data_IF_598687540351
#
_entry.id   IF_598687540351
#
_cell.length_a   1.000
_cell.length_b   1.000
_cell.length_c   1.000
_cell.angle_alpha   90.00
_cell.angle_beta   90.00
_cell.angle_gamma   90.00
#
_symmetry.space_group_name_H-M   'P 1'
#
loop_
_entity.id
_entity.type
_entity.pdbx_description
1 polymer ?
#
# COMPACT_ATOMS: atom_id res chain seq x y z
N UNK A 1 2.34 24.98 18.53
CA UNK A 1 1.74 25.24 17.12
C UNK A 1 2.86 25.16 16.25
N UNK A 2 2.62 23.45 15.47
CA UNK A 2 3.59 22.61 14.63
C UNK A 2 3.38 23.01 13.61
N UNK A 3 4.77 23.29 12.56
CA UNK A 3 5.03 23.02 11.54
C UNK A 3 3.92 22.22 10.56
N UNK A 4 2.78 22.22 10.56
CA UNK A 4 1.89 21.78 9.35
C UNK A 4 1.68 22.48 8.29
N UNK A 5 2.13 24.24 8.34
CA UNK A 5 1.74 24.87 7.96
C UNK A 5 3.08 24.91 6.25
N UNK A 6 4.00 24.25 6.04
CA UNK A 6 4.87 24.88 4.95
C UNK A 6 4.28 23.56 3.83
N UNK A 7 3.41 22.49 3.59
CA UNK A 7 3.16 21.85 2.87
C UNK A 7 2.48 22.25 1.54
N UNK A 8 2.91 23.56 1.51
CA UNK A 8 2.60 24.82 0.35
C UNK A 8 2.90 24.26 -1.40
N UNK A 9 3.30 23.07 -1.59
CA UNK A 9 3.29 22.34 -2.86
C UNK A 9 2.06 21.77 -2.65
N UNK A 10 1.22 21.58 -2.73
CA UNK A 10 0.02 20.82 -2.89
C UNK A 10 -0.33 20.91 -4.05
N UNK A 11 0.19 19.54 -4.54
CA UNK A 11 -0.46 18.82 -5.16
C UNK A 11 -1.84 19.46 -6.45
N UNK A 12 -1.98 19.56 -7.80
CA UNK A 12 -3.25 20.36 -7.94
C UNK A 12 -4.41 18.64 -7.56
N UNK A 13 -3.88 17.63 -7.55
CA UNK A 13 -4.70 16.50 -7.20
C UNK A 13 -5.64 16.61 -5.50
N UNK A 14 -5.06 17.55 -4.60
CA UNK A 14 -5.60 18.12 -3.30
C UNK A 14 -5.74 19.25 -3.21
N UNK A 15 -6.31 19.81 -4.40
CA UNK A 15 -7.44 21.53 -4.58
C UNK A 15 -8.54 20.75 -4.16
N UNK A 16 -8.80 21.75 -3.24
CA UNK A 16 -10.37 21.40 -2.38
C UNK A 16 -10.52 20.53 -1.68
N UNK A 17 -9.24 20.11 -0.69
CA UNK A 17 -9.22 19.28 -0.05
C UNK A 17 -8.44 20.10 1.33
N UNK A 18 -9.10 19.37 2.72
CA UNK A 18 -9.03 19.90 3.88
C UNK A 18 -8.23 18.45 4.44
N UNK A 19 -6.82 18.88 4.84
CA UNK A 19 -5.73 17.66 5.18
C UNK A 19 -5.80 17.48 6.78
N UNK A 20 -6.02 16.43 7.29
CA UNK A 20 -6.19 16.70 8.75
C UNK A 20 -4.49 15.32 9.42
N UNK A 21 -4.28 15.56 10.59
CA UNK A 21 -3.06 15.30 10.80
C UNK A 21 -2.97 13.58 10.55
N UNK A 22 -1.35 13.12 10.04
CA UNK A 22 -1.42 11.94 9.73
C UNK A 22 -1.64 10.69 10.85
N UNK A 23 -2.88 10.08 10.84
CA UNK A 23 -3.21 8.70 11.23
C UNK A 23 -1.98 7.24 11.47
N UNK A 24 -1.15 7.66 10.56
CA UNK A 24 -0.20 6.55 10.41
C UNK A 24 1.19 7.21 10.29
N UNK A 25 2.19 6.82 10.60
CA UNK A 25 3.59 7.27 9.70
C UNK A 25 4.41 6.44 9.84
N UNK A 26 4.91 5.39 8.94
CA UNK A 26 5.93 4.45 8.96
C UNK A 26 7.27 4.45 7.91
N UNK A 27 8.04 4.49 7.71
CA UNK A 27 8.88 4.04 6.48
C UNK A 27 8.96 4.89 5.26
N UNK A 28 8.82 6.24 5.49
CA UNK A 28 8.37 7.37 5.04
C UNK A 28 7.09 7.19 4.53
N UNK A 29 5.75 6.28 4.55
CA UNK A 29 4.28 6.55 4.28
C UNK A 29 3.82 7.24 5.50
N UNK A 30 2.82 8.27 4.94
CA UNK A 30 2.12 8.63 5.66
C UNK A 30 0.39 9.02 4.93
N UNK A 31 -0.08 7.95 6.43
CA UNK A 31 -1.58 8.40 5.47
C UNK A 31 -2.62 9.71 6.76
N UNK A 32 -3.05 10.60 5.81
CA UNK A 32 -3.78 11.62 6.50
C UNK A 32 -5.51 11.56 6.45
N UNK A 33 -6.36 11.57 6.58
CA UNK A 33 -7.50 12.13 6.60
C UNK A 33 -7.49 12.88 5.90
N UNK A 34 -8.68 13.47 5.10
CA UNK A 34 -8.61 14.50 4.16
C UNK A 34 -10.52 14.59 4.04
N UNK A 35 -10.91 15.79 3.87
CA UNK A 35 -12.36 15.96 3.54
C UNK A 35 -12.26 16.75 2.52
N UNK A 36 -13.07 16.45 1.32
CA UNK A 36 -13.64 17.27 0.01
C UNK A 36 -13.85 18.62 0.71
N UNK A 37 -13.39 19.93 0.21
CA UNK A 37 -14.05 21.48 0.51
C UNK A 37 -15.83 20.88 -0.28
N UNK A 38 -16.62 21.64 0.36
CA UNK A 38 -18.15 21.60 0.49
C UNK A 38 -18.90 20.47 -0.15
N UNK A 39 -18.11 19.69 0.73
CA UNK A 39 -18.40 17.90 0.93
C UNK A 39 -18.31 17.66 1.71
N UNK A 40 -19.03 16.14 2.74
CA UNK A 40 -19.31 15.45 3.86
C UNK A 40 -18.32 14.66 3.92
N UNK A 41 -17.97 14.26 2.19
CA UNK A 41 -17.49 13.15 1.64
C UNK A 41 -15.69 13.01 2.45
N UNK A 42 -15.32 11.86 3.39
CA UNK A 42 -13.76 11.51 3.83
C UNK A 42 -13.23 10.83 2.68
N UNK A 43 -11.93 11.02 2.32
CA UNK A 43 -10.43 10.53 1.96
C UNK A 43 -9.42 10.01 3.06
N UNK A 44 -8.79 9.28 2.43
CA UNK A 44 -7.24 9.04 2.54
C UNK A 44 -6.18 9.36 1.65
N UNK A 45 -5.93 10.36 2.05
CA UNK A 45 -4.51 11.07 0.78
C UNK A 45 -3.37 9.86 1.80
N UNK A 46 -2.55 8.82 1.13
CA UNK A 46 -1.33 8.27 0.84
C UNK A 46 -0.42 9.07 0.43
N UNK A 47 0.38 9.09 1.48
CA UNK A 47 1.69 10.22 0.73
C UNK A 47 3.05 9.08 0.70
N UNK A 48 3.85 8.87 0.09
CA UNK A 48 5.01 7.83 0.30
C UNK A 48 5.88 8.94 -0.22
N UNK A 49 6.86 9.17 0.53
CA UNK A 49 8.72 10.01 0.37
C UNK A 49 9.81 9.33 -0.44
N UNK A 50 10.25 9.74 -1.28
CA UNK A 50 11.29 8.77 -1.56
C UNK A 50 12.30 9.68 -1.84
N UNK A 51 13.50 9.74 -0.86
CA UNK A 51 13.54 8.85 -0.32
C UNK A 51 12.90 8.97 1.19
N UNK A 52 12.64 7.20 1.66
CA UNK A 52 11.82 7.80 3.03
C UNK A 52 12.26 8.29 4.28
N UNK A 53 13.66 8.47 4.48
CA UNK A 53 14.43 9.33 5.31
C UNK A 53 15.70 10.14 4.29
N UNK A 54 15.93 11.52 4.68
CA UNK A 54 16.91 12.16 3.88
C UNK A 54 18.26 11.17 4.65
N UNK A 55 18.69 10.41 5.68
CA UNK A 55 19.69 9.67 6.16
C UNK A 55 20.05 8.58 4.93
N UNK A 56 18.95 7.83 4.78
CA UNK A 56 19.61 6.98 3.46
C UNK A 56 19.77 7.17 2.16
N UNK A 57 19.72 8.68 1.40
CA UNK A 57 20.36 9.64 0.45
C UNK A 57 21.81 9.54 1.01
N UNK A 58 22.11 9.95 2.14
CA UNK A 58 23.38 10.95 2.74
C UNK A 58 24.27 9.01 3.01
N UNK A 59 23.47 7.84 3.65
CA UNK A 59 24.27 6.91 3.59
C UNK A 59 25.26 6.18 2.09
N UNK A 60 23.74 6.47 1.07
CA UNK A 60 24.78 5.46 -0.34
C UNK A 60 25.28 6.60 -0.59
N UNK A 61 25.41 8.04 -0.54
CA UNK A 61 26.75 9.18 -0.90
C UNK A 61 28.39 8.81 -0.37
N UNK A 62 27.50 8.39 1.17
CA UNK A 62 28.78 8.24 2.15
C UNK A 62 29.38 6.70 1.54
N UNK A 63 28.72 5.42 1.45
CA UNK A 63 29.09 4.07 0.47
C UNK A 63 29.57 4.39 -0.98
N UNK A 64 29.52 5.11 -1.56
CA UNK A 64 30.25 5.48 -2.86
C UNK A 64 29.07 4.47 -3.90
N UNK A 65 28.09 4.40 -3.40
CA UNK A 65 27.22 3.74 -4.09
C UNK A 65 26.70 4.65 -5.37
N UNK A 66 26.64 6.31 -5.04
CA UNK A 66 26.74 7.15 -6.29
C UNK A 66 27.97 8.16 -6.64
N UNK A 67 28.20 8.81 -7.36
CA UNK A 67 29.33 9.73 -7.34
C UNK A 67 28.94 11.01 -6.80
N UNK A 68 27.63 11.50 -6.73
CA UNK A 68 27.34 12.41 -6.63
C UNK A 68 25.97 12.57 -6.31
N UNK A 69 24.92 13.65 -5.78
CA UNK A 69 24.16 14.16 -5.65
C UNK A 69 23.20 14.15 -6.47
N UNK A 70 23.54 14.12 -7.67
CA UNK A 70 22.71 14.35 -9.12
C UNK A 70 22.45 12.88 -9.10
N UNK A 71 23.62 12.02 -9.53
CA UNK A 71 22.68 10.50 -9.72
C UNK A 71 22.42 9.63 -8.72
N UNK A 72 22.87 10.20 -7.44
CA UNK A 72 21.26 9.76 -6.03
C UNK A 72 19.71 10.35 -6.89
N UNK A 73 20.03 11.55 -6.76
CA UNK A 73 18.39 11.89 -7.32
C UNK A 73 17.67 11.26 -8.31
N UNK A 74 18.63 11.03 -9.60
CA UNK A 74 18.58 9.88 -10.84
C UNK A 74 18.02 8.87 -10.38
N UNK A 75 18.42 8.32 -9.56
CA UNK A 75 18.14 6.44 -8.62
C UNK A 75 16.61 7.40 -7.66
N UNK A 76 16.62 7.71 -6.87
CA UNK A 76 15.72 8.53 -6.60
C UNK A 76 14.04 8.77 -7.40
N UNK A 77 14.44 9.32 -8.25
CA UNK A 77 13.56 9.92 -9.65
C UNK A 77 12.73 8.22 -9.94
N UNK A 78 13.86 7.38 -10.41
CA UNK A 78 13.15 6.04 -10.78
C UNK A 78 12.55 5.13 -9.67
N UNK A 79 13.03 4.73 -8.47
CA UNK A 79 11.83 4.92 -7.46
C UNK A 79 10.29 5.03 -7.46
N UNK A 80 10.43 6.79 -7.72
CA UNK A 80 8.92 7.19 -7.32
C UNK A 80 8.58 6.90 -8.69
N UNK A 81 9.01 6.76 -10.21
CA UNK A 81 8.12 6.36 -11.10
C UNK A 81 7.92 5.13 -11.20
N UNK A 82 8.65 4.38 -10.70
CA UNK A 82 8.21 2.90 -10.12
C UNK A 82 7.16 2.51 -9.17
N UNK A 83 6.71 3.47 -7.96
CA UNK A 83 5.62 3.97 -7.52
C UNK A 83 4.54 4.50 -8.72
N UNK A 84 4.85 5.46 -9.17
CA UNK A 84 3.63 6.07 -9.89
C UNK A 84 2.62 4.70 -11.40
N UNK A 85 3.88 4.25 -11.90
CA UNK A 85 3.59 2.56 -12.69
C UNK A 85 2.96 1.85 -12.28
N UNK A 86 3.05 1.66 -10.25
CA UNK A 86 2.32 0.59 -9.79
C UNK A 86 0.94 1.55 -9.15
N UNK A 87 0.82 2.89 -8.82
CA UNK A 87 -0.56 3.66 -8.97
C UNK A 87 -1.60 3.55 -10.08
N UNK A 88 -0.52 4.07 -11.13
CA UNK A 88 -1.78 3.88 -12.55
C UNK A 88 -2.12 2.38 -13.06
N UNK A 89 -1.41 1.00 -12.72
CA UNK A 89 -1.80 0.07 -12.49
C UNK A 89 -3.29 -0.25 -11.66
N UNK A 90 -2.67 0.28 -10.34
CA UNK A 90 -3.75 0.45 -9.47
C UNK A 90 -5.38 0.77 -9.47
N UNK A 91 -5.03 2.34 -10.61
CA UNK A 91 -6.19 2.85 -10.75
C UNK A 91 -6.83 2.33 -12.07
N UNK A 92 -6.58 1.24 -13.16
CA UNK A 92 -6.64 0.48 -13.62
C UNK A 92 -7.71 -1.27 -13.36
N UNK A 93 -6.85 -1.51 -12.27
CA UNK A 93 -7.87 -2.26 -11.82
C UNK A 93 -8.89 -1.48 -10.54
N UNK A 94 -8.96 -0.27 -10.25
CA UNK A 94 -9.70 0.27 -9.31
C UNK A 94 -11.19 -0.06 -10.00
N UNK A 95 -11.60 -0.01 -11.27
CA UNK A 95 -12.20 0.21 -12.12
C UNK A 95 -13.50 -1.00 -12.17
N UNK A 96 -12.21 -2.58 -11.26
CA UNK A 96 -13.14 -3.65 -11.84
C UNK A 96 -13.23 -4.13 -10.51
N UNK A 97 -14.21 -5.19 -10.34
CA UNK A 97 -15.00 -5.38 -8.96
C UNK A 97 -13.74 -6.40 -8.27
N UNK A 98 -13.63 -6.03 -7.33
CA UNK A 98 -13.19 -6.15 -6.17
C UNK A 98 -12.15 -5.71 -5.46
N UNK A 99 -11.86 -4.42 -5.87
CA UNK A 99 -10.60 -3.61 -5.69
C UNK A 99 -11.05 -2.04 -4.55
N UNK A 100 -10.34 -1.55 -4.45
CA UNK A 100 -10.95 0.15 -3.69
C UNK A 100 -10.84 0.81 -4.70
N UNK A 101 -11.45 1.82 -4.89
CA UNK A 101 -11.78 3.05 -5.90
C UNK A 101 -10.19 3.66 -5.66
N UNK A 102 -9.81 4.70 -6.76
CA UNK A 102 -8.77 5.30 -6.69
C UNK A 102 -8.90 6.83 -7.02
N UNK A 103 -9.06 8.06 -6.70
CA UNK A 103 -9.71 9.22 -7.42
C UNK A 103 -8.53 9.55 -8.23
N UNK A 104 -6.79 9.40 -7.91
CA UNK A 104 -6.05 10.15 -8.44
C UNK A 104 -4.82 9.48 -7.85
N UNK A 105 -3.42 10.02 -8.29
CA UNK A 105 -2.33 10.00 -7.80
C UNK A 105 -1.43 11.44 -8.43
N UNK A 106 -0.21 11.69 -7.82
CA UNK A 106 0.59 12.72 -7.97
C UNK A 106 1.82 12.76 -7.54
N UNK A 107 2.90 12.51 -7.95
CA UNK A 107 4.12 13.02 -7.89
C UNK A 107 5.06 14.47 -7.44
N UNK A 108 5.24 14.90 -6.83
CA UNK A 108 5.73 16.30 -6.11
C UNK A 108 7.64 16.27 -5.89
N UNK A 109 8.37 17.20 -6.62
CA UNK A 109 9.64 16.77 -5.83
C UNK A 109 9.54 17.67 -4.62
N UNK A 110 10.26 17.31 -3.47
CA UNK A 110 10.72 17.85 -2.20
C UNK A 110 11.22 19.04 -2.68
N UNK A 111 11.28 20.41 -2.44
CA UNK A 111 12.00 21.45 -2.85
C UNK A 111 12.86 22.28 -1.50
N UNK A 112 12.12 22.09 -0.38
CA UNK A 112 12.88 22.57 0.78
C UNK A 112 13.16 21.27 1.94
N UNK A 113 14.51 21.27 2.68
CA UNK A 113 15.10 20.90 3.70
C UNK A 113 15.52 19.22 3.38
N UNK A 114 14.72 19.20 2.51
CA UNK A 114 15.01 17.32 2.12
C UNK A 114 14.84 17.53 0.82
N UNK A 115 16.00 16.74 -0.19
CA UNK A 115 15.39 16.23 -1.60
C UNK A 115 15.29 14.87 -1.79
N UNK A 116 14.01 14.97 -2.78
CA UNK A 116 13.64 13.71 -3.45
C UNK A 116 12.39 13.95 -3.53
N UNK A 117 11.18 12.69 -3.72
CA UNK A 117 9.88 13.03 -4.37
C UNK A 117 8.65 12.86 -3.03
N UNK A 118 7.51 12.94 -3.04
CA UNK A 118 6.45 12.74 -2.43
C UNK A 118 5.28 11.94 -3.80
N UNK A 119 5.05 11.07 -3.54
CA UNK A 119 4.25 9.96 -4.03
C UNK A 119 2.64 10.39 -3.49
N UNK A 120 1.67 11.37 -4.20
CA UNK A 120 0.18 11.22 -2.68
C UNK A 120 -0.48 10.36 -3.80
N UNK A 121 -1.16 9.76 -3.32
CA UNK A 121 -2.21 8.98 -3.73
C UNK A 121 -3.79 9.18 -2.39
N UNK A 122 -4.60 9.41 -3.41
CA UNK A 122 -6.10 9.62 -2.98
C UNK A 122 -7.28 8.45 -3.17
N UNK A 123 -7.88 8.37 -1.77
CA UNK A 123 -8.90 7.30 -2.07
C UNK A 123 -9.85 7.88 -1.22
N UNK A 124 -11.12 7.62 -1.51
CA UNK A 124 -12.62 7.59 -0.63
C UNK A 124 -12.19 6.88 0.68
N UNK A 125 -12.50 7.15 1.62
CA UNK A 125 -12.38 6.69 3.23
C UNK A 125 -13.19 5.39 3.13
N UNK A 126 -12.24 4.26 3.65
CA UNK A 126 -13.22 2.98 3.88
C UNK A 126 -13.10 2.41 5.29
N UNK A 127 -13.71 1.35 5.95
CA UNK A 127 -12.87 0.51 6.81
C UNK A 127 -12.10 -0.41 6.48
N UNK A 128 -10.82 -0.36 6.84
CA UNK A 128 -10.25 -1.97 6.61
C UNK A 128 -10.59 -2.84 7.59
N UNK A 129 -10.30 -3.97 6.77
CA UNK A 129 -11.24 -5.34 7.75
C UNK A 129 -9.90 -5.13 9.38
N UNK A 130 -9.07 -4.67 9.29
CA UNK A 130 -8.22 -4.61 10.47
C UNK A 130 -9.19 -3.80 11.94
N UNK A 131 -9.70 -2.69 11.36
CA UNK A 131 -10.34 -2.09 12.24
C UNK A 131 -11.76 -2.09 12.59
N UNK A 132 -12.39 -3.24 11.26
CA UNK A 132 -13.57 -4.00 11.88
C UNK A 132 -13.42 -4.51 12.49
N UNK A 133 -12.86 -6.04 12.56
CA UNK A 133 -12.61 -6.95 14.05
C UNK A 133 -12.15 -6.33 14.75
N UNK A 134 -11.63 -5.23 14.91
CA UNK A 134 -11.62 -5.21 16.61
C UNK A 134 -12.51 -4.38 17.21
N UNK A 135 -13.80 -4.10 16.55
CA UNK A 135 -14.83 -3.82 17.50
C UNK A 135 -16.21 -4.49 16.77
N UNK A 136 -15.98 -5.61 15.87
CA UNK A 136 -17.10 -6.79 15.76
C UNK A 136 -16.59 -8.07 15.36
N UNK A 137 -17.51 -8.88 16.36
CA UNK A 137 -17.45 -10.33 15.73
C UNK A 137 -17.28 -10.79 14.32
N UNK A 138 -16.74 -11.57 14.16
CA UNK A 138 -16.92 -12.00 12.42
C UNK A 138 -17.47 -13.37 12.07
N UNK A 139 -19.14 -13.65 11.69
CA UNK A 139 -19.68 -14.04 11.61
C UNK A 139 -18.99 -15.31 10.54
N UNK A 140 -19.39 -17.04 10.57
CA UNK A 140 -19.12 -17.59 9.96
C UNK A 140 -19.53 -17.21 8.26
N UNK A 141 -20.64 -16.34 7.96
CA UNK A 141 -21.32 -16.28 6.93
C UNK A 141 -19.92 -15.54 6.15
N UNK A 142 -19.92 -14.30 6.76
CA UNK A 142 -18.93 -13.46 6.65
C UNK A 142 -17.61 -13.75 6.37
N UNK A 143 -17.43 -14.63 6.79
CA UNK A 143 -15.74 -15.22 6.79
C UNK A 143 -15.57 -15.70 5.62
N UNK A 144 -17.05 -16.47 5.29
CA UNK A 144 -16.98 -17.21 3.73
C UNK A 144 -17.10 -16.08 2.68
N UNK A 145 -17.76 -15.16 2.92
CA UNK A 145 -17.99 -14.08 1.73
C UNK A 145 -16.84 -13.11 1.87
N UNK A 146 -15.79 -12.82 2.53
CA UNK A 146 -15.00 -12.43 2.82
C UNK A 146 -13.54 -13.51 2.09
N UNK A 147 -13.40 -14.71 2.12
CA UNK A 147 -12.84 -15.46 1.15
C UNK A 147 -13.06 -15.62 -0.23
N UNK A 148 -14.58 -15.71 -0.50
CA UNK A 148 -14.61 -15.47 -2.22
C UNK A 148 -14.67 -14.22 -2.43
N UNK A 149 -14.94 -12.90 -1.58
CA UNK A 149 -14.51 -11.45 -2.13
C UNK A 149 -12.73 -11.71 -2.90
N UNK A 150 -11.82 -12.14 -1.73
CA UNK A 150 -10.80 -12.02 -2.25
C UNK A 150 -9.69 -12.68 -3.07
N UNK A 151 -10.69 -14.13 -3.36
CA UNK A 151 -10.18 -14.99 -4.34
C UNK A 151 -10.78 -14.68 -5.36
N UNK A 152 -11.81 -14.60 -5.57
CA UNK A 152 -12.38 -13.40 -6.85
C UNK A 152 -11.55 -11.78 -7.69
N UNK A 153 -10.95 -10.95 -6.41
CA UNK A 153 -9.89 -10.30 -6.65
C UNK A 153 -8.79 -10.52 -7.13
N UNK A 154 -8.05 -11.51 -6.37
CA UNK A 154 -6.86 -12.21 -6.83
C UNK A 154 -7.17 -12.75 -8.34
N UNK A 155 -7.93 -13.82 -8.14
CA UNK A 155 -8.06 -13.96 -9.94
C UNK A 155 -7.90 -13.03 -11.28
N UNK A 156 -8.45 -11.88 -10.50
CA UNK A 156 -8.13 -10.64 -11.54
C UNK A 156 -6.94 -10.56 -11.67
N UNK A 157 -6.08 -10.22 -10.44
CA UNK A 157 -4.80 -9.68 -10.58
C UNK A 157 -4.38 -11.32 -11.41
N UNK A 158 -4.24 -12.39 -11.13
CA UNK A 158 -3.53 -13.31 -11.83
C UNK A 158 -4.22 -13.15 -13.61
N UNK A 159 -5.09 -12.55 -14.28
CA UNK A 159 -5.67 -12.20 -14.95
C UNK A 159 -4.70 -11.18 -15.84
N UNK A 160 -4.73 -10.07 -14.88
CA UNK A 160 -3.71 -8.89 -15.34
C UNK A 160 -2.21 -9.02 -14.94
N UNK A 161 -1.67 -10.49 -15.37
CA UNK A 161 -0.15 -10.75 -14.93
C UNK A 161 0.39 -10.62 -13.91
N UNK A 162 -0.19 -9.84 -12.72
CA UNK A 162 0.37 -9.55 -11.09
C UNK A 162 -0.19 -10.40 -10.00
N UNK A 163 0.73 -10.76 -9.36
CA UNK A 163 0.44 -11.18 -7.44
C UNK A 163 0.40 -9.75 -7.14
N UNK A 164 -0.69 -9.73 -5.76
CA UNK A 164 -1.06 -8.91 -5.13
C UNK A 164 0.03 -9.63 -3.55
N UNK A 165 1.22 -9.32 -3.33
CA UNK A 165 2.05 -9.68 -2.13
C UNK A 165 1.66 -9.29 -0.60
N UNK A 166 0.90 -8.48 -0.91
CA UNK A 166 0.67 -7.71 0.64
C UNK A 166 -0.47 -7.67 1.06
N UNK A 167 -1.26 -8.63 0.91
CA UNK A 167 -2.44 -8.86 1.36
C UNK A 167 -2.46 -9.17 3.07
N UNK A 168 -3.11 -8.59 3.45
CA UNK A 168 -3.92 -8.28 4.88
C UNK A 168 -4.96 -7.57 5.77
N UNK A 169 -5.41 -7.82 6.53
CA UNK A 169 -6.44 -7.25 7.38
C UNK A 169 -6.34 -5.56 6.92
N UNK A 170 -5.11 -4.57 7.56
CA UNK A 170 -5.12 -3.50 6.98
C UNK A 170 -5.49 -2.61 5.44
N UNK A 171 -5.43 -3.74 4.55
CA UNK A 171 -5.61 -3.58 3.18
C UNK A 171 -6.32 -4.20 2.24
N UNK A 172 -7.59 -4.88 2.83
CA UNK A 172 -8.84 -5.17 2.63
C UNK A 172 -9.90 -4.38 3.35
N UNK A 173 -10.73 -3.44 2.57
CA UNK A 173 -11.56 -2.54 2.96
C UNK A 173 -13.07 -3.28 3.00
N UNK A 174 -14.30 -2.83 3.92
CA UNK A 174 -15.64 -2.86 4.02
C UNK A 174 -16.43 -2.18 3.11
N UNK A 175 -16.95 -2.82 2.38
CA UNK A 175 -17.82 -1.48 1.52
C UNK A 175 -19.23 -1.42 2.29
N UNK A 176 -20.25 -0.56 2.07
CA UNK A 176 -21.45 -0.22 2.57
C UNK A 176 -22.17 -1.36 2.29
N UNK A 177 -21.87 -2.26 1.14
CA UNK A 177 -22.70 -3.43 0.56
C UNK A 177 -22.47 -4.84 1.63
N UNK A 178 -21.16 -4.34 2.35
CA UNK A 178 -20.67 -5.64 3.20
C UNK A 178 -20.21 -6.66 2.02
N UNK A 179 -19.56 -6.18 1.00
CA UNK A 179 -18.58 -6.86 0.31
C UNK A 179 -16.92 -6.65 0.72
N UNK A 180 -16.19 -6.67 0.47
CA UNK A 180 -14.51 -6.65 0.95
C UNK A 180 -13.61 -6.61 -0.44
N UNK A 181 -13.26 -5.50 -0.48
CA UNK A 181 -12.05 -4.91 -1.59
C UNK A 181 -11.05 -4.78 -1.48
N UNK A 182 -9.70 -5.26 -1.84
CA UNK A 182 -8.63 -5.05 -1.87
C UNK A 182 -8.33 -3.67 -2.33
N UNK A 183 -7.22 -3.36 -1.28
CA UNK A 183 -6.73 -1.92 -1.68
C UNK A 183 -5.46 -1.32 -1.39
N UNK A 184 -4.72 -0.46 -1.76
CA UNK A 184 -3.35 -0.03 -1.75
C UNK A 184 -2.14 -0.68 -2.15
N UNK A 185 -0.95 -0.30 -2.52
CA UNK A 185 -0.56 -1.09 -3.48
C UNK A 185 0.19 -1.55 -2.40
N UNK A 186 0.76 -2.38 -3.84
CA UNK A 186 0.88 -4.38 -3.66
C UNK A 186 1.42 -5.35 -4.61
N UNK A 187 0.93 -4.73 -5.62
CA UNK A 187 1.21 -5.54 -7.12
C UNK A 187 2.48 -5.33 -7.50
N UNK A 188 2.72 -6.66 -7.82
CA UNK A 188 3.74 -7.10 -8.27
C UNK A 188 3.48 -7.76 -9.88
N UNK A 189 4.15 -7.66 -10.91
CA UNK A 189 4.38 -7.46 -12.15
C UNK A 189 4.62 -9.50 -12.28
N UNK A 190 4.50 -10.31 -12.86
CA UNK A 190 5.08 -11.87 -12.45
C UNK A 190 6.29 -12.14 -13.64
N UNK A 191 6.35 -10.91 -14.08
CA UNK A 191 7.76 -10.93 -15.25
C UNK A 191 8.71 -10.75 -14.53
N UNK A 192 8.45 -9.50 -13.51
CA UNK A 192 9.70 -8.93 -12.79
C UNK A 192 9.95 -9.58 -11.71
N UNK A 193 8.71 -10.69 -11.11
CA UNK A 193 9.59 -11.65 -9.58
C UNK A 193 10.32 -12.36 -9.87
N UNK A 194 11.04 -13.36 -11.31
CA UNK A 194 11.83 -13.96 -11.19
C UNK A 194 13.28 -13.45 -10.84
N UNK A 195 13.13 -12.13 -10.74
CA UNK A 195 14.48 -11.75 -11.08
C UNK A 195 14.99 -10.76 -9.71
N UNK A 196 14.22 -10.39 -8.59
CA UNK A 196 14.63 -9.72 -7.69
C UNK A 196 13.64 -10.10 -6.26
N UNK A 197 15.04 -10.31 -5.46
CA UNK A 197 14.19 -10.36 -3.69
C UNK A 197 13.44 -8.92 -3.86
N UNK A 198 11.97 -9.33 -2.95
CA UNK A 198 10.90 -8.75 -2.54
C UNK A 198 11.69 -7.73 -1.71
N UNK A 199 10.96 -6.48 -1.38
CA UNK A 199 11.59 -5.04 -0.20
C UNK A 199 11.03 -5.78 1.06
N UNK A 200 11.97 -5.94 2.07
CA UNK A 200 11.15 -6.42 3.54
C UNK A 200 9.83 -5.81 3.93
N UNK A 201 9.12 -4.46 3.38
CA UNK A 201 7.98 -3.76 3.20
C UNK A 201 7.04 -5.04 3.26
N UNK A 202 7.25 -6.17 2.21
CA UNK A 202 5.77 -7.37 2.10
C UNK A 202 6.31 -8.23 3.10
N UNK A 203 7.12 -8.12 3.61
CA UNK A 203 7.18 -8.90 4.82
C UNK A 203 6.26 -8.76 5.89
N UNK A 204 5.31 -9.41 6.08
CA UNK A 204 4.58 -9.77 7.24
C UNK A 204 3.95 -10.85 7.55
N UNK A 205 3.16 -10.98 9.03
CA UNK A 205 2.82 -12.43 9.64
C UNK A 205 1.57 -13.39 8.51
N UNK A 206 1.13 -12.73 7.64
CA UNK A 206 0.51 -13.19 6.41
C UNK A 206 1.15 -13.54 5.12
N UNK A 207 2.81 -13.36 5.03
CA UNK A 207 3.47 -13.38 3.98
C UNK A 207 3.63 -14.94 3.68
N UNK A 208 4.13 -15.90 2.58
CA UNK A 208 3.93 -16.86 2.98
C UNK A 208 5.66 -17.25 2.70
N UNK A 209 5.83 -17.96 3.57
CA UNK A 209 7.29 -19.03 3.55
C UNK A 209 8.43 -18.18 2.87
N UNK A 210 8.01 -18.74 1.64
CA UNK A 210 8.75 -18.60 -0.08
C UNK A 210 9.33 -17.22 0.11
N UNK A 211 8.59 -16.44 0.28
CA UNK A 211 8.66 -14.74 0.35
C UNK A 211 9.95 -14.20 1.35
N UNK A 212 10.27 -15.28 2.64
CA UNK A 212 11.60 -15.13 3.02
C UNK A 212 12.82 -15.65 2.44
N UNK A 213 12.83 -16.70 1.80
CA UNK A 213 13.81 -17.31 0.66
C UNK A 213 14.31 -16.94 -0.41
N UNK A 214 15.05 -15.89 -0.86
CA UNK A 214 15.80 -15.26 -1.74
C UNK A 214 15.96 -16.30 -2.73
N UNK A 215 16.09 -17.40 -2.62
CA UNK A 215 16.10 -18.41 -3.95
C UNK A 215 14.66 -19.04 -4.46
N UNK A 216 13.71 -18.84 -3.47
CA UNK A 216 12.58 -19.04 -4.45
C UNK A 216 11.57 -18.71 -5.07
N UNK A 217 10.79 -18.99 -5.86
CA UNK A 217 10.07 -18.83 -6.98
C UNK A 217 9.09 -18.49 -6.58
N UNK A 218 8.26 -17.06 -6.46
CA UNK A 218 6.99 -16.58 -5.99
C UNK A 218 5.79 -16.61 -7.03
N UNK A 219 4.90 -17.07 -6.80
CA UNK A 219 3.56 -17.16 -7.81
C UNK A 219 2.41 -17.18 -7.19
N UNK A 220 1.18 -17.48 -8.34
CA UNK A 220 0.07 -17.17 -7.18
C UNK A 220 -0.61 -17.90 -5.51
N UNK A 221 0.24 -18.85 -4.86
CA UNK A 221 0.05 -19.44 -4.34
C UNK A 221 0.04 -18.80 -2.95
N UNK A 222 1.42 -17.69 -3.56
CA UNK A 222 1.43 -16.92 -2.21
C UNK A 222 0.37 -15.66 -1.62
N UNK A 223 -0.22 -15.38 -2.65
CA UNK A 223 -1.61 -15.00 -2.53
C UNK A 223 -2.45 -15.53 -1.65
N UNK A 224 -2.47 -16.72 -2.21
CA UNK A 224 -3.60 -18.05 -1.90
C UNK A 224 -3.02 -17.86 -0.45
N UNK A 225 -2.00 -18.22 -0.14
CA UNK A 225 -1.24 -18.68 1.64
C UNK A 225 -1.81 -17.34 2.02
N UNK A 226 -1.75 -16.14 2.10
CA UNK A 226 -2.37 -15.16 2.55
C UNK A 226 -3.63 -14.75 3.04
N UNK A 227 -4.62 -15.41 2.02
CA UNK A 227 -5.56 -15.83 2.11
C UNK A 227 -6.01 -16.37 3.30
N UNK A 228 -5.17 -17.57 3.64
CA UNK A 228 -5.49 -19.11 4.09
C UNK A 228 -5.38 -18.18 5.58
N UNK A 229 -4.19 -17.97 5.71
CA UNK A 229 -3.88 -16.54 7.30
C UNK A 229 -4.81 -15.99 7.96
N UNK A 230 -5.08 -15.19 6.67
CA UNK A 230 -6.24 -14.04 7.26
C UNK A 230 -7.62 -14.63 7.99
N UNK A 231 -8.20 -16.44 6.60
CA UNK A 231 -9.26 -17.09 7.52
C UNK A 231 -8.79 -17.75 8.67
N UNK A 232 -7.66 -18.17 8.82
CA UNK A 232 -6.95 -18.53 10.17
C UNK A 232 -7.25 -18.26 11.11
N UNK A 233 -7.26 -16.48 11.17
CA UNK A 233 -7.11 -15.46 12.33
C UNK A 233 -8.18 -15.57 12.61
N UNK A 234 -9.29 -15.26 11.66
CA UNK A 234 -10.88 -14.51 11.96
C UNK A 234 -11.44 -16.34 13.08
N UNK A 235 -10.98 -17.40 12.51
CA UNK A 235 -11.44 -18.79 13.12
C UNK A 235 -11.22 -18.93 14.43
N UNK A 236 -9.67 -18.26 14.60
CA UNK A 236 -8.92 -18.85 16.08
C UNK A 236 -9.00 -17.39 16.74
N UNK A 237 -9.63 -16.85 16.96
CA UNK A 237 -10.39 -15.65 17.93
C UNK A 237 -9.31 -14.45 17.60
N UNK A 238 -8.82 -14.30 16.27
CA UNK A 238 -8.38 -13.36 16.40
C UNK A 238 -6.54 -13.36 15.80
N UNK A 239 -5.98 -14.38 16.27
CA UNK A 239 -5.19 -14.97 16.90
C UNK A 239 -4.24 -15.78 15.41
N UNK A 240 -3.28 -15.31 15.02
CA UNK A 240 -1.94 -15.78 14.30
C UNK A 240 -1.75 -17.01 14.61
N UNK A 241 -0.89 -17.72 13.92
CA UNK A 241 -0.05 -18.68 14.26
C UNK A 241 0.87 -18.00 14.64
N UNK A 242 1.69 -18.97 16.06
CA UNK A 242 2.76 -18.40 16.31
C UNK A 242 4.00 -18.90 15.02
N UNK A 243 4.75 -18.36 14.92
CA UNK A 243 5.44 -18.83 13.73
C UNK A 243 6.63 -19.70 14.82
N UNK A 244 6.18 -21.04 14.61
CA UNK A 244 7.26 -21.77 15.17
C UNK A 244 8.60 -21.66 14.70
N UNK A 245 9.37 -20.84 15.33
CA UNK A 245 11.05 -20.70 14.72
C UNK A 245 11.55 -22.22 15.03
#
# INVERSE_FOLDING_TARGET
MTELAETELISPLLDGFAMGNPMSSHDGVRCCPAIKENSDEKYIVKIISVPAAQTQMDAMLLAGAYKDMAGAMDYFKGVADDVEKEAEFLQKLSKLEGFLPYDGWQTVPIKRRRLGYEVYLVSPYKHSLAKYIRRNPVTHLEAINLGLDLCSALSVCRQAGCLYVDLKPTNIFLTEKKSYRIGDLGFIPLDTLRYTSLPDKYRSPYSPPELHDAMATLNETADTYAVGMILYQLYNDERLVEKLI
#
